data_IF_743145873402
#
_entry.id   IF_743145873402
#
_cell.length_a   1.000
_cell.length_b   1.000
_cell.length_c   1.000
_cell.angle_alpha   90.00
_cell.angle_beta   90.00
_cell.angle_gamma   90.00
#
_symmetry.space_group_name_H-M   'P 1'
#
loop_
_entity.id
_entity.type
_entity.pdbx_description
1 polymer ?
#
# COMPACT_ATOMS: atom_id res chain seq x y z
N UNK A 1 -13.61 1.46 22.46
CA UNK A 1 -13.10 2.81 22.64
C UNK A 1 -12.80 3.90 21.20
N UNK A 2 -12.92 4.63 20.74
CA UNK A 2 -12.74 5.31 19.25
C UNK A 2 -11.80 5.61 18.70
N UNK A 3 -10.67 6.17 19.95
CA UNK A 3 -9.27 6.09 20.01
C UNK A 3 -8.35 5.00 19.61
N UNK A 4 -9.14 3.46 19.96
CA UNK A 4 -8.02 2.74 20.06
C UNK A 4 -8.59 1.96 18.68
N UNK A 5 -9.39 2.26 17.98
CA UNK A 5 -10.04 1.64 17.15
C UNK A 5 -8.96 2.32 15.60
N UNK A 6 -9.07 3.66 16.23
CA UNK A 6 -8.05 4.54 14.98
C UNK A 6 -6.23 4.27 14.83
N UNK A 7 -6.12 3.52 16.53
CA UNK A 7 -4.56 3.40 16.60
C UNK A 7 -4.67 2.04 15.59
N UNK A 8 -5.33 1.41 16.18
CA UNK A 8 -5.39 -0.16 15.12
C UNK A 8 -5.27 -0.42 14.12
N UNK A 9 -6.66 0.60 13.82
CA UNK A 9 -6.28 1.05 11.69
C UNK A 9 -5.49 1.29 11.43
N UNK A 10 -4.82 2.39 11.98
CA UNK A 10 -3.52 2.78 11.59
C UNK A 10 -2.35 2.43 11.44
N UNK A 11 -2.11 1.47 12.53
CA UNK A 11 -1.03 0.83 12.50
C UNK A 11 -1.09 -0.61 11.88
N UNK A 12 -2.10 -1.25 11.68
CA UNK A 12 -2.49 -2.20 10.04
C UNK A 12 -2.21 -1.80 9.26
N UNK A 13 -2.63 -0.40 8.58
CA UNK A 13 -3.06 0.52 7.56
C UNK A 13 -1.32 0.44 7.18
N UNK A 14 -0.18 1.02 7.76
CA UNK A 14 1.21 0.78 7.80
C UNK A 14 2.29 -0.46 7.75
N UNK A 15 1.45 -1.31 8.13
CA UNK A 15 1.57 -2.61 8.03
C UNK A 15 1.97 -3.12 6.76
N UNK A 16 0.35 -2.94 6.05
CA UNK A 16 -0.21 -3.02 5.29
C UNK A 16 0.84 -2.06 3.62
N UNK A 17 1.30 -1.14 3.92
CA UNK A 17 1.95 0.10 3.60
C UNK A 17 3.12 -0.56 3.38
N UNK A 18 3.60 -1.31 4.01
CA UNK A 18 5.19 -1.76 3.65
C UNK A 18 4.96 -2.84 3.04
N UNK A 19 4.18 -3.98 2.76
CA UNK A 19 3.78 -5.12 2.39
C UNK A 19 4.49 -5.32 1.12
N UNK A 20 3.51 -4.16 0.06
CA UNK A 20 3.96 -4.40 -1.56
C UNK A 20 5.53 -4.30 -1.77
N UNK A 21 6.11 -3.26 -1.46
CA UNK A 21 7.61 -3.14 -1.09
C UNK A 21 8.51 -4.62 -1.28
N UNK A 22 8.00 -5.14 -0.21
CA UNK A 22 8.80 -6.21 -0.51
C UNK A 22 8.40 -7.31 -0.98
N UNK A 23 7.30 -7.37 -1.52
CA UNK A 23 6.86 -8.46 -2.68
C UNK A 23 7.46 -8.61 -3.57
N UNK A 24 8.05 -7.45 -4.33
CA UNK A 24 8.39 -6.97 -5.52
C UNK A 24 9.70 -7.42 -5.49
N UNK A 25 10.24 -7.64 -4.97
CA UNK A 25 11.52 -7.69 -4.53
C UNK A 25 12.45 -9.35 -4.52
N UNK A 26 11.55 -10.39 -4.33
CA UNK A 26 11.41 -11.51 -4.16
C UNK A 26 10.92 -11.93 -5.43
N UNK A 27 9.48 -11.21 -5.86
CA UNK A 27 8.84 -11.89 -7.01
C UNK A 27 9.73 -11.60 -8.78
N UNK A 28 10.34 -10.82 -8.27
CA UNK A 28 11.01 -10.18 -9.48
C UNK A 28 11.34 -10.78 -10.21
N UNK A 29 12.21 -12.10 -10.20
CA UNK A 29 12.48 -12.63 -10.97
C UNK A 29 11.57 -13.75 -11.61
N UNK A 30 10.39 -13.59 -11.25
CA UNK A 30 9.41 -14.67 -11.83
C UNK A 30 8.63 -13.68 -12.26
N UNK A 31 8.26 -12.27 -11.93
CA UNK A 31 8.11 -11.60 -13.01
C UNK A 31 8.35 -11.27 -14.19
N UNK A 32 9.93 -10.60 -14.33
CA UNK A 32 11.00 -10.94 -15.10
C UNK A 32 10.54 -11.89 -16.45
N UNK A 33 10.76 -13.12 -16.04
CA UNK A 33 10.23 -14.05 -16.64
C UNK A 33 9.42 -14.34 -17.16
N UNK A 34 7.83 -14.01 -16.92
CA UNK A 34 6.53 -13.54 -17.20
C UNK A 34 6.34 -13.17 -18.64
N UNK A 35 6.88 -11.26 -18.62
CA UNK A 35 6.74 -10.71 -19.56
C UNK A 35 8.29 -10.94 -20.26
N UNK A 36 8.96 -11.48 -20.37
CA UNK A 36 10.41 -11.49 -20.95
C UNK A 36 10.53 -10.20 -21.32
N UNK A 37 11.42 -9.60 -19.97
CA UNK A 37 12.07 -8.33 -19.85
C UNK A 37 13.04 -8.32 -18.93
N UNK A 38 14.06 -7.48 -19.64
CA UNK A 38 15.67 -7.32 -19.25
C UNK A 38 15.44 -6.91 -17.26
N UNK A 39 16.75 -7.36 -16.85
CA UNK A 39 16.80 -7.17 -15.70
C UNK A 39 16.12 -6.15 -14.62
N UNK A 40 16.76 -4.65 -15.80
CA UNK A 40 17.13 -3.20 -15.21
C UNK A 40 15.64 -2.96 -15.21
N UNK A 41 14.68 -3.34 -16.25
CA UNK A 41 13.14 -3.15 -15.82
C UNK A 41 12.27 -2.63 -14.73
N UNK A 42 12.87 -3.62 -13.73
CA UNK A 42 12.42 -3.53 -12.64
C UNK A 42 12.50 -1.73 -12.17
N UNK A 43 13.49 -0.52 -12.65
CA UNK A 43 13.88 0.81 -12.36
C UNK A 43 12.69 1.81 -12.94
N UNK A 44 11.77 1.27 -13.92
CA UNK A 44 11.18 1.86 -14.60
C UNK A 44 9.61 1.85 -13.76
N UNK A 45 9.46 0.43 -13.05
CA UNK A 45 8.49 0.29 -12.31
C UNK A 45 8.19 0.84 -10.84
N UNK A 46 9.32 0.90 -10.41
CA UNK A 46 9.84 1.44 -9.08
C UNK A 46 10.02 3.08 -9.18
N UNK A 47 10.66 3.88 -10.10
CA UNK A 47 10.11 5.29 -10.68
C UNK A 47 8.86 5.72 -11.07
N UNK A 48 7.79 4.72 -11.45
CA UNK A 48 7.17 5.04 -11.63
C UNK A 48 5.81 5.14 -10.03
N UNK A 49 6.12 3.86 -9.07
CA UNK A 49 5.56 3.98 -7.58
C UNK A 49 6.19 5.38 -7.32
N UNK A 50 7.26 5.61 -6.92
CA UNK A 50 7.98 6.72 -6.68
C UNK A 50 7.30 8.15 -7.47
N UNK A 51 7.13 8.20 -8.49
CA UNK A 51 6.01 9.22 -8.78
C UNK A 51 4.75 9.65 -8.26
N UNK A 52 4.29 8.28 -8.85
CA UNK A 52 2.70 8.24 -7.81
C UNK A 52 2.52 8.80 -6.27
N UNK A 53 3.29 8.28 -5.09
CA UNK A 53 3.56 8.30 -4.45
C UNK A 53 4.28 10.28 -3.62
N UNK A 54 4.77 10.36 -4.52
CA UNK A 54 5.45 12.30 -4.49
C UNK A 54 4.25 13.10 -4.71
N UNK A 55 3.71 12.92 -5.87
CA UNK A 55 2.66 13.41 -6.55
C UNK A 55 1.50 13.25 -5.08
N UNK A 56 1.03 12.27 -4.58
CA UNK A 56 0.09 12.47 -3.82
C UNK A 56 0.28 13.21 -2.75
N UNK A 57 1.48 12.42 -1.95
CA UNK A 57 2.52 13.27 -0.78
C UNK A 57 1.72 14.76 -0.79
N UNK A 58 2.31 15.20 -1.83
CA UNK A 58 2.27 16.73 -2.03
C UNK A 58 1.17 17.52 -1.81
N UNK A 59 0.01 16.25 -2.57
CA UNK A 59 -1.55 17.18 -2.63
C UNK A 59 -2.23 16.69 -1.50
N UNK A 60 -1.55 15.57 -0.46
CA UNK A 60 -2.67 15.02 0.35
C UNK A 60 -3.22 15.99 1.23
N UNK A 61 -2.32 17.17 1.76
CA UNK A 61 -3.03 18.57 2.54
C UNK A 61 -4.55 18.93 1.78
N UNK A 62 -4.30 19.45 1.14
CA UNK A 62 -5.33 19.84 0.32
C UNK A 62 -6.68 18.62 -0.21
N UNK A 63 -6.22 17.92 -0.49
CA UNK A 63 -7.18 16.85 -0.55
C UNK A 63 -7.73 15.79 0.73
N UNK A 64 -6.86 15.86 1.79
CA UNK A 64 -7.54 15.57 3.11
C UNK A 64 -8.91 16.59 3.49
N UNK A 65 -8.03 17.82 3.43
CA UNK A 65 -9.00 19.11 4.08
C UNK A 65 -10.32 19.11 3.18
N UNK A 66 -10.22 18.54 1.60
CA UNK A 66 -11.58 18.67 0.90
C UNK A 66 -12.52 17.30 1.46
N UNK A 67 -11.93 16.04 1.31
CA UNK A 67 -12.38 15.19 1.48
C UNK A 67 -12.84 14.59 2.63
N UNK A 68 -11.82 14.59 3.64
CA UNK A 68 -11.77 14.21 4.94
C UNK A 68 -11.41 12.95 5.42
N UNK A 69 -10.29 12.83 5.98
CA UNK A 69 -9.38 11.66 6.34
C UNK A 69 -9.46 9.94 5.79
N UNK A 70 -10.60 9.72 6.58
CA UNK A 70 -11.69 8.73 6.43
C UNK A 70 -11.98 8.19 5.07
N UNK A 71 -12.42 8.95 4.08
CA UNK A 71 -12.37 8.82 2.68
C UNK A 71 -11.22 8.78 2.35
N UNK A 72 -10.28 9.73 2.56
CA UNK A 72 -8.84 9.63 1.66
C UNK A 72 -8.62 8.14 1.85
N UNK A 73 -8.43 7.65 3.03
CA UNK A 73 -7.70 6.19 3.71
C UNK A 73 -8.44 5.08 2.97
N UNK A 74 -9.76 5.53 2.95
CA UNK A 74 -10.55 4.29 2.08
C UNK A 74 -10.31 3.95 0.76
N UNK A 75 -10.49 5.17 -0.24
CA UNK A 75 -9.84 4.92 -1.32
C UNK A 75 -8.52 4.86 -1.81
N UNK A 76 -7.48 5.71 -0.86
CA UNK A 76 -6.36 5.09 -1.29
C UNK A 76 -5.92 2.79 -0.94
N UNK A 77 -6.63 2.88 0.41
CA UNK A 77 -6.58 1.19 0.15
C UNK A 77 -6.85 0.78 -0.78
N UNK A 78 -8.13 0.79 -1.32
CA UNK A 78 -9.06 0.42 -2.33
C UNK A 78 -7.98 0.46 -3.51
N UNK A 79 -7.61 1.79 -3.94
CA UNK A 79 -6.51 1.94 -5.27
C UNK A 79 -5.39 1.34 -4.81
N UNK A 80 -4.66 1.11 -4.06
CA UNK A 80 -3.56 -0.17 -4.08
C UNK A 80 -4.20 -1.00 -3.69
N UNK A 81 -4.90 -1.46 -3.18
CA UNK A 81 -5.35 -3.22 -3.25
C UNK A 81 -5.93 -3.80 -4.58
N UNK A 82 -6.44 -2.77 -5.32
CA UNK A 82 -7.01 -3.17 -6.83
C UNK A 82 -6.07 -2.85 -7.74
N UNK A 83 -4.98 -1.83 -7.50
CA UNK A 83 -3.66 -1.88 -8.36
C UNK A 83 -2.97 -2.73 -7.99
N UNK A 84 -2.43 -3.70 -7.29
CA UNK A 84 -1.90 -4.77 -6.68
C UNK A 84 -2.50 -6.56 -7.50
N UNK A 85 -4.07 -6.38 -7.06
CA UNK A 85 -4.77 -7.39 -7.97
C UNK A 85 -4.22 -7.07 -9.85
N UNK A 86 -4.33 -6.04 -9.93
CA UNK A 86 -4.22 -5.87 -11.67
C UNK A 86 -2.82 -5.79 -11.88
N UNK A 87 -2.05 -6.06 -10.77
CA UNK A 87 -0.83 -6.34 -11.75
C UNK A 87 -0.99 -7.91 -12.02
N UNK A 88 -1.78 -8.92 -11.58
CA UNK A 88 -1.70 -9.83 -12.01
C UNK A 88 -2.93 -10.42 -13.17
N UNK A 89 -3.40 -9.47 -13.56
CA UNK A 89 -3.82 -9.45 -14.94
C UNK A 89 -4.03 -8.67 -16.13
N UNK A 90 -2.63 -8.11 -15.93
CA UNK A 90 -2.55 -7.36 -17.13
C UNK A 90 -1.55 -8.41 -17.90
N UNK A 91 -1.65 -8.43 -19.27
CA UNK A 91 -0.99 -9.02 -20.50
C UNK A 91 0.55 -8.18 -20.49
N UNK A 92 0.37 -6.83 -20.94
CA UNK A 92 1.85 -6.01 -20.87
C UNK A 92 2.61 -5.63 -19.86
N UNK A 93 3.80 -5.66 -19.67
CA UNK A 93 4.44 -4.70 -19.09
C UNK A 93 4.57 -3.21 -18.37
N UNK A 94 4.01 -2.56 -19.87
CA UNK A 94 3.64 -1.06 -19.66
C UNK A 94 2.47 -0.82 -18.74
N UNK A 95 1.85 -1.85 -18.91
CA UNK A 95 0.04 -1.71 -18.02
C UNK A 95 0.64 -2.04 -16.65
N UNK A 96 1.82 -2.97 -15.91
CA UNK A 96 1.97 -2.80 -15.02
C UNK A 96 2.82 -1.98 -14.04
N UNK A 97 3.39 -1.27 -15.41
CA UNK A 97 3.95 -0.15 -14.84
C UNK A 97 3.26 1.35 -14.43
N UNK A 98 2.07 1.44 -15.18
CA UNK A 98 0.92 2.30 -14.96
C UNK A 98 0.13 1.80 -13.51
N UNK A 99 0.22 0.64 -13.22
CA UNK A 99 -0.74 0.21 -12.05
C UNK A 99 0.42 0.61 -11.04
N UNK A 100 1.94 0.75 -11.12
CA UNK A 100 2.66 0.83 -10.01
C UNK A 100 2.94 2.31 -9.72
N UNK A 101 2.54 2.94 -11.07
CA UNK A 101 2.24 5.07 -10.53
C UNK A 101 1.08 4.78 -9.90
N UNK A 102 -0.26 4.05 -10.06
CA UNK A 102 -1.37 4.44 -9.25
C UNK A 102 -1.41 3.91 -7.72
N UNK A 103 -0.86 2.53 -7.86
CA UNK A 103 -0.24 2.07 -6.54
C UNK A 103 0.84 3.22 -5.56
N UNK A 104 1.27 3.63 -6.35
CA UNK A 104 2.22 4.72 -5.40
C UNK A 104 1.39 5.90 -4.99
N UNK A 105 0.72 6.54 -6.39
CA UNK A 105 -0.32 7.33 -5.31
C UNK A 105 -1.41 6.75 -4.35
N UNK A 106 -2.08 5.80 -4.25
CA UNK A 106 -2.25 5.07 -2.87
C UNK A 106 -1.40 5.52 -1.90
N UNK A 107 -0.29 4.80 -1.97
CA UNK A 107 0.70 4.31 -0.42
C UNK A 107 1.01 6.34 -0.08
N UNK A 108 1.33 7.04 -1.59
CA UNK A 108 1.34 8.30 -0.68
C UNK A 108 0.67 9.28 -0.19
N UNK A 109 -0.66 9.13 -0.27
CA UNK A 109 -1.59 9.68 0.58
C UNK A 109 -1.84 8.48 1.65
N UNK A 110 -1.84 7.56 1.98
CA UNK A 110 -1.88 6.80 3.15
C UNK A 110 -0.76 7.60 3.98
N UNK A 111 0.36 7.41 3.61
CA UNK A 111 1.93 7.40 4.43
C UNK A 111 1.42 9.01 5.07
N UNK A 112 1.14 10.07 4.11
CA UNK A 112 1.18 11.12 4.41
C UNK A 112 0.41 11.47 5.28
N UNK A 113 -1.34 10.85 4.82
CA UNK A 113 -2.58 11.55 5.47
C UNK A 113 -2.52 10.24 7.23
N UNK A 114 -1.96 9.67 7.15
CA UNK A 114 -1.60 8.91 8.33
C UNK A 114 -0.91 9.27 9.58
N UNK A 115 0.61 9.85 8.98
CA UNK A 115 1.45 10.46 9.74
C UNK A 115 1.00 12.17 10.15
N UNK A 116 0.23 12.73 9.52
CA UNK A 116 -0.46 14.25 9.80
C UNK A 116 -0.94 14.05 10.96
N UNK A 117 -1.86 12.78 10.61
CA UNK A 117 -3.05 12.55 11.28
C UNK A 117 -2.99 11.82 12.85
N UNK A 118 -1.56 11.00 12.92
CA UNK A 118 -1.45 11.00 13.72
C UNK A 118 -0.41 11.93 15.34
N UNK A 119 0.08 12.65 14.08
CA UNK A 119 0.81 13.93 14.67
C UNK A 119 0.54 14.41 15.85
N UNK A 120 -1.31 15.15 14.75
CA UNK A 120 -2.11 16.04 15.25
C UNK A 120 -3.10 15.38 16.45
N UNK A 121 -3.34 13.99 16.87
CA UNK A 121 -3.95 13.40 17.80
C UNK A 121 -3.61 12.57 18.67
N UNK A 122 -2.80 12.01 18.41
CA UNK A 122 -1.69 11.05 19.24
C UNK A 122 -0.67 11.78 19.61
N UNK A 123 0.41 11.26 20.54
CA UNK A 123 2.31 12.10 20.68
C UNK A 123 2.97 10.88 19.85
N UNK A 124 4.31 11.65 20.17
CA UNK A 124 5.36 10.89 19.33
C UNK A 124 5.62 9.77 19.59
N UNK A 125 5.08 8.93 21.11
CA UNK A 125 5.40 7.88 20.80
C UNK A 125 4.75 6.97 20.27
N UNK A 126 3.39 7.31 19.88
CA UNK A 126 2.22 6.49 18.72
C UNK A 126 3.06 6.60 17.41
N UNK A 127 3.66 7.87 17.12
CA UNK A 127 4.43 7.76 15.77
C UNK A 127 5.74 6.78 15.78
N UNK A 128 5.99 6.76 16.90
CA UNK A 128 7.14 5.70 16.40
C UNK A 128 6.87 4.20 16.48
N UNK A 129 5.69 4.30 16.73
CA UNK A 129 5.28 2.67 16.76
C UNK A 129 4.34 2.68 15.58
N UNK A 130 3.92 3.40 14.99
CA UNK A 130 3.24 3.78 13.76
C UNK A 130 4.70 3.19 12.80
N UNK A 131 5.75 3.69 12.26
CA UNK A 131 7.06 3.52 12.09
C UNK A 131 7.74 2.14 12.07
N UNK A 132 7.42 1.65 13.37
CA UNK A 132 7.72 0.07 13.39
C UNK A 132 6.66 -0.85 12.85
N UNK A 133 4.99 -0.57 12.67
CA UNK A 133 4.20 -1.18 11.97
C UNK A 133 4.98 -1.23 10.35
N UNK A 134 4.87 -0.15 10.03
CA UNK A 134 5.87 -0.36 8.23
C UNK A 134 6.72 -1.14 8.38
N UNK A 135 7.68 -1.31 9.38
CA UNK A 135 8.58 -2.09 9.69
C UNK A 135 8.58 -3.90 9.71
N UNK A 136 7.59 -3.71 10.19
CA UNK A 136 6.77 -5.07 9.97
C UNK A 136 6.25 -5.75 8.81
N UNK A 137 5.28 -4.53 8.37
CA UNK A 137 4.86 -4.59 6.05
C UNK A 137 6.72 -5.17 5.45
N UNK A 138 7.35 -4.23 5.60
CA UNK A 138 8.41 -4.74 4.59
C UNK A 138 8.97 -5.86 4.94
N UNK A 139 8.91 -6.21 6.68
CA UNK A 139 9.13 -7.63 6.69
C UNK A 139 8.25 -8.99 5.92
N UNK A 140 6.92 -9.07 6.44
CA UNK A 140 6.10 -9.31 6.19
C UNK A 140 6.10 -9.65 4.82
N UNK A 141 6.48 -8.94 3.69
CA UNK A 141 5.76 -8.76 2.35
C UNK A 141 6.82 -10.10 1.52
N UNK A 142 8.16 -10.08 2.17
CA UNK A 142 9.33 -11.08 1.32
C UNK A 142 8.41 -12.62 2.19
N UNK A 143 7.78 -12.66 3.27
CA UNK A 143 8.10 -13.61 3.40
C UNK A 143 6.43 -14.91 3.16
N UNK A 144 5.79 -13.43 2.69
CA UNK A 144 4.21 -13.87 1.62
C UNK A 144 4.52 -14.66 0.52
N UNK A 145 5.29 -13.12 0.17
CA UNK A 145 6.30 -13.91 -1.88
C UNK A 145 6.80 -15.06 -1.24
N UNK A 146 7.39 -15.35 -0.42
CA UNK A 146 8.21 -17.10 -0.30
C UNK A 146 7.07 -17.53 -0.47
N UNK A 147 6.58 -17.75 0.16
CA UNK A 147 5.06 -18.97 0.53
C UNK A 147 4.62 -19.02 -0.69
N UNK A 148 4.07 -18.20 -1.06
CA UNK A 148 3.21 -17.93 -2.55
C UNK A 148 4.00 -18.26 -3.66
N UNK A 149 5.65 -18.32 -3.63
CA UNK A 149 6.09 -19.10 -4.67
C UNK A 149 6.83 -20.63 -4.08
N UNK A 150 6.95 -20.68 -3.18
CA UNK A 150 7.15 -22.40 -2.90
C UNK A 150 6.08 -23.20 -2.61
N UNK A 151 5.10 -22.33 -1.75
CA UNK A 151 4.20 -23.77 -1.75
C UNK A 151 2.61 -23.59 -2.70
N UNK A 152 2.75 -22.25 -3.26
CA UNK A 152 1.52 -22.13 -4.21
C UNK A 152 2.00 -22.23 -5.63
N UNK A 153 3.14 -21.76 -6.02
CA UNK A 153 3.96 -21.59 -7.08
C UNK A 153 3.60 -20.89 -8.26
N UNK A 154 3.20 -19.50 -7.57
CA UNK A 154 2.65 -18.43 -8.12
C UNK A 154 3.05 -17.26 -7.29
N UNK A 155 3.59 -16.38 -8.11
CA UNK A 155 3.99 -14.71 -8.00
C UNK A 155 2.72 -13.84 -7.71
N UNK A 156 1.83 -14.19 -8.48
CA UNK A 156 0.59 -13.22 -8.68
C UNK A 156 -0.54 -13.86 -7.57
N UNK A 157 -0.31 -15.23 -6.60
CA UNK A 157 -1.32 -15.39 -5.63
C UNK A 157 -0.24 -14.48 -4.28
N UNK A 158 0.24 -14.11 -4.48
CA UNK A 158 1.01 -12.95 -3.47
C UNK A 158 0.68 -11.85 -3.40
N UNK A 159 0.83 -11.35 -4.76
CA UNK A 159 0.02 -9.90 -4.75
C UNK A 159 -1.54 -10.10 -4.33
N UNK A 160 -2.15 -11.20 -4.78
CA UNK A 160 -3.78 -11.20 -4.57
C UNK A 160 -4.16 -11.53 -3.05
N UNK A 161 -2.99 -11.66 -2.63
CA UNK A 161 -2.96 -11.77 -0.60
C UNK A 161 -3.25 -10.49 -0.20
N UNK A 162 -2.39 -9.94 -0.64
CA UNK A 162 -1.73 -8.51 -0.27
C UNK A 162 -3.35 -7.98 -0.50
N UNK A 163 -3.23 -7.69 -1.77
CA UNK A 163 -4.06 -6.65 -2.17
C UNK A 163 -5.79 -6.71 -1.97
N UNK A 164 -6.01 -8.39 -1.20
CA UNK A 164 -7.18 -8.42 -0.83
C UNK A 164 -7.41 -7.82 0.67
N UNK A 165 -6.35 -8.03 1.11
CA UNK A 165 -6.09 -7.54 2.56
C UNK A 165 -6.21 -6.10 2.55
N UNK A 166 -5.34 -5.19 1.96
CA UNK A 166 -5.78 -3.80 1.84
C UNK A 166 -7.17 -3.32 1.17
N UNK A 167 -7.57 -3.66 0.23
CA UNK A 167 -9.63 -4.44 -0.01
C UNK A 167 -10.26 -3.94 1.63
N UNK A 168 -9.49 -5.20 1.98
CA UNK A 168 -10.62 -5.41 3.37
C UNK A 168 -10.39 -4.17 4.35
N UNK A 169 -8.94 -3.67 4.22
CA UNK A 169 -8.54 -2.00 4.75
C UNK A 169 -9.24 -1.13 4.71
N UNK A 170 -10.06 -1.15 3.27
CA UNK A 170 -10.50 -0.24 2.61
C UNK A 170 -12.35 -0.45 3.02
N UNK A 171 -12.53 -1.56 3.21
CA UNK A 171 -13.54 -1.50 3.94
C UNK A 171 -13.68 -1.28 5.36
N UNK A 172 -12.29 -0.96 5.81
CA UNK A 172 -12.84 -0.83 7.35
C UNK A 172 -12.52 0.50 7.46
N UNK A 173 -11.75 1.11 6.64
CA UNK A 173 -11.96 2.83 6.82
C UNK A 173 -13.29 3.01 6.33
N UNK A 174 -13.88 2.46 5.13
CA UNK A 174 -15.51 3.01 4.87
C UNK A 174 -16.18 2.46 5.82
N UNK A 175 -15.90 1.58 6.93
CA UNK A 175 -16.94 1.57 7.56
C UNK A 175 -16.70 2.14 8.79
N UNK A 176 -15.94 2.93 8.95
CA UNK A 176 -15.21 3.98 10.64
C UNK A 176 -15.65 5.18 9.96
N UNK A 177 -16.16 5.52 9.04
CA UNK A 177 -15.71 7.49 8.58
C UNK A 177 -16.26 8.07 10.02
N UNK A 178 -17.35 7.85 10.21
CA UNK A 178 -17.40 8.85 11.48
C UNK A 178 -16.43 8.94 12.71
N UNK A 179 -15.76 8.32 12.89
CA UNK A 179 -14.79 7.95 13.42
C UNK A 179 -13.84 8.62 13.57
N UNK A 180 -13.04 8.80 12.16
CA UNK A 180 -12.03 9.71 11.40
C UNK A 180 -12.46 11.51 11.49
N UNK A 181 -13.96 12.01 11.61
CA UNK A 181 -14.55 13.01 11.46
C UNK A 181 -13.77 13.77 12.21
N UNK A 182 -13.98 13.17 14.03
CA UNK A 182 -13.61 14.15 15.19
C UNK A 182 -11.88 14.13 15.59
#
# INVERSE_FOLDING_TARGET
HPQAVLAVLAFIAFIALGMPDGLTGVAWPSIRANFTIPLDALGMFLMAGMTGYLVSSALSGPVVGRWGIGRVLAASCALTGASLIGYTLVPVWGMMVLLGLVSGLGAGAIDSGLNAYVADHFGERMMQWLHASYGIGITSGPVIMTFALTHLNSWRLGYIMVGLFQLFLALCFASTLTVWEH
#
